data_IF_843207499742
#
_entry.id   IF_843207499742
#
_cell.length_a   1.000
_cell.length_b   1.000
_cell.length_c   1.000
_cell.angle_alpha   90.00
_cell.angle_beta   90.00
_cell.angle_gamma   90.00
#
_symmetry.space_group_name_H-M   'P 1'
#
loop_
_entity.id
_entity.type
_entity.pdbx_description
1 polymer ?
#
# COMPACT_ATOMS: atom_id res chain seq x y z
N UNK A 1 -46.13 -11.30 -16.90
CA UNK A 1 -44.82 -10.86 -16.71
C UNK A 1 -43.65 -10.11 -18.32
N UNK A 2 -43.14 -8.94 -18.05
CA UNK A 2 -42.29 -8.81 -19.43
C UNK A 2 -41.12 -8.52 -19.30
N UNK A 3 -40.84 -9.29 -20.80
CA UNK A 3 -38.86 -9.44 -20.71
C UNK A 3 -38.56 -8.98 -22.14
N UNK A 4 -37.36 -8.35 -21.68
CA UNK A 4 -36.59 -7.58 -22.94
C UNK A 4 -35.35 -9.11 -23.31
N UNK A 5 -34.75 -8.89 -24.73
CA UNK A 5 -33.68 -9.52 -24.86
C UNK A 5 -32.61 -9.00 -24.69
N UNK A 6 -31.49 -8.89 -23.75
CA UNK A 6 -30.21 -8.45 -23.77
C UNK A 6 -29.43 -9.37 -24.74
N UNK A 7 -28.17 -8.31 -25.40
CA UNK A 7 -27.67 -9.17 -26.47
C UNK A 7 -26.29 -9.36 -25.53
N UNK A 8 -25.61 -10.46 -25.11
CA UNK A 8 -24.31 -10.66 -24.99
C UNK A 8 -23.20 -10.17 -26.00
N UNK A 9 -21.99 -9.33 -25.66
CA UNK A 9 -21.00 -9.23 -26.93
C UNK A 9 -20.32 -10.64 -27.25
N UNK A 10 -20.29 -11.67 -27.07
CA UNK A 10 -19.81 -12.65 -27.23
C UNK A 10 -19.15 -13.05 -28.30
N UNK A 11 -18.67 -12.58 -29.08
CA UNK A 11 -18.43 -12.76 -30.78
C UNK A 11 -18.45 -13.92 -31.33
N UNK A 12 -18.98 -15.18 -30.40
CA UNK A 12 -19.19 -16.56 -31.42
C UNK A 12 -20.52 -17.14 -32.00
N UNK A 13 -21.77 -16.31 -30.98
CA UNK A 13 -23.08 -16.94 -30.92
C UNK A 13 -24.03 -15.90 -31.40
N UNK A 14 -24.73 -15.97 -32.63
CA UNK A 14 -25.58 -15.23 -33.79
C UNK A 14 -26.71 -15.33 -32.72
N UNK A 15 -27.29 -15.87 -32.28
CA UNK A 15 -28.16 -16.08 -30.92
C UNK A 15 -28.40 -15.72 -29.18
N UNK A 16 -27.29 -15.49 -29.27
CA UNK A 16 -27.30 -15.52 -27.46
C UNK A 16 -27.86 -14.16 -27.04
N UNK A 17 -28.95 -14.45 -26.31
CA UNK A 17 -29.40 -13.09 -25.84
C UNK A 17 -30.03 -13.69 -23.92
N UNK A 18 -30.01 -13.18 -23.67
CA UNK A 18 -30.24 -13.16 -21.83
C UNK A 18 -31.85 -12.54 -22.04
N UNK A 19 -33.01 -13.22 -21.75
CA UNK A 19 -33.98 -12.43 -21.53
C UNK A 19 -33.60 -12.18 -19.42
N UNK A 20 -33.65 -10.49 -19.44
CA UNK A 20 -34.05 -9.85 -18.80
C UNK A 20 -35.77 -9.18 -18.29
N UNK A 21 -36.13 -9.96 -16.97
CA UNK A 21 -36.97 -9.69 -16.60
C UNK A 21 -37.24 -7.84 -16.15
N UNK A 22 -38.64 -7.14 -16.68
CA UNK A 22 -38.78 -6.09 -16.31
C UNK A 22 -38.95 -6.08 -15.13
N UNK A 23 -38.41 -4.66 -14.28
CA UNK A 23 -39.19 -4.81 -12.67
C UNK A 23 -39.69 -3.38 -12.36
N UNK A 24 -40.36 -3.20 -11.97
CA UNK A 24 -41.52 -2.35 -12.32
C UNK A 24 -40.70 -1.50 -10.23
N UNK A 25 -41.10 0.15 -10.27
CA UNK A 25 -40.35 0.39 -9.41
C UNK A 25 -40.65 0.04 -7.90
N UNK A 26 -42.31 -0.56 -7.73
CA UNK A 26 -42.58 -1.05 -6.59
C UNK A 26 -41.13 -2.48 -6.28
N UNK A 27 -40.95 -2.75 -7.42
CA UNK A 27 -40.17 -4.24 -6.57
C UNK A 27 -38.89 -4.17 -6.68
N UNK A 28 -38.16 -2.74 -7.55
CA UNK A 28 -36.67 -2.54 -7.33
C UNK A 28 -35.44 -2.59 -5.96
N UNK A 29 -36.79 -2.13 -5.14
CA UNK A 29 -36.27 -2.65 -3.47
C UNK A 29 -35.95 -3.90 -3.04
N UNK A 30 -36.64 -4.69 -3.56
CA UNK A 30 -36.56 -6.35 -3.12
C UNK A 30 -35.30 -6.06 -3.88
N UNK A 31 -35.35 -6.41 -4.80
CA UNK A 31 -33.58 -6.81 -5.53
C UNK A 31 -32.41 -6.36 -5.16
N UNK A 32 -32.68 -5.14 -4.60
CA UNK A 32 -31.44 -4.38 -4.19
C UNK A 32 -31.42 -5.04 -2.58
N UNK A 33 -32.32 -5.49 -1.92
CA UNK A 33 -32.26 -6.09 -0.73
C UNK A 33 -31.55 -7.52 -1.04
N UNK A 34 -32.29 -8.48 -1.94
CA UNK A 34 -31.43 -9.64 -2.14
C UNK A 34 -30.13 -9.78 -2.81
N UNK A 35 -29.58 -8.82 -3.47
CA UNK A 35 -28.14 -8.81 -4.30
C UNK A 35 -27.02 -7.41 -3.41
N UNK A 36 -27.39 -7.14 -2.20
CA UNK A 36 -26.97 -5.69 -1.53
C UNK A 36 -26.74 -6.29 0.31
N UNK A 37 -27.87 -6.40 0.90
CA UNK A 37 -28.09 -6.52 2.10
C UNK A 37 -28.42 -7.81 3.11
N UNK A 38 -27.94 -8.98 1.53
CA UNK A 38 -27.73 -10.63 2.68
C UNK A 38 -26.31 -10.66 3.28
N UNK A 39 -25.75 -10.88 4.31
CA UNK A 39 -24.95 -11.29 4.69
C UNK A 39 -23.87 -12.31 3.80
N UNK A 40 -24.47 -13.20 3.16
CA UNK A 40 -23.54 -13.44 1.95
C UNK A 40 -23.53 -13.17 0.81
N UNK A 41 -24.14 -12.35 0.86
CA UNK A 41 -23.21 -11.12 -0.51
C UNK A 41 -22.10 -10.58 0.12
N UNK A 42 -22.46 -9.83 0.49
CA UNK A 42 -20.84 -9.08 1.43
C UNK A 42 -21.12 -7.75 0.99
N UNK A 43 -22.24 -7.33 0.58
CA UNK A 43 -22.55 -5.74 0.24
C UNK A 43 -21.87 -5.37 -0.95
N UNK A 44 -22.26 -6.08 -2.28
CA UNK A 44 -21.34 -5.85 -2.97
C UNK A 44 -21.92 -4.18 -3.94
N UNK A 45 -20.45 -3.55 -4.10
CA UNK A 45 -20.11 -2.65 -4.74
C UNK A 45 -20.75 -2.56 -5.94
N UNK A 46 -21.27 -0.99 -6.57
CA UNK A 46 -22.23 -0.97 -7.32
C UNK A 46 -22.32 -1.67 -8.72
N UNK A 47 -20.56 -1.96 -9.52
CA UNK A 47 -20.42 -2.72 -10.49
C UNK A 47 -20.63 -3.84 -10.24
N UNK A 48 -20.18 -4.61 -9.35
CA UNK A 48 -20.26 -6.16 -8.91
C UNK A 48 -22.17 -6.37 -8.87
N UNK A 49 -22.77 -5.57 -8.55
CA UNK A 49 -24.05 -5.75 -8.16
C UNK A 49 -24.75 -5.06 -9.45
N UNK A 50 -24.32 -4.46 -10.21
CA UNK A 50 -24.76 -4.21 -11.94
C UNK A 50 -24.87 -5.14 -12.55
N UNK A 51 -23.32 -6.25 -12.49
CA UNK A 51 -23.03 -7.21 -13.51
C UNK A 51 -24.22 -8.28 -13.22
N UNK A 52 -24.28 -8.59 -11.71
CA UNK A 52 -25.68 -9.77 -11.08
C UNK A 52 -26.60 -8.98 -11.48
N UNK A 53 -27.29 -8.46 -11.44
CA UNK A 53 -28.44 -7.41 -11.95
C UNK A 53 -28.88 -7.98 -13.11
N UNK A 54 -28.11 -7.93 -14.00
CA UNK A 54 -28.29 -7.46 -15.28
C UNK A 54 -28.06 -9.03 -16.20
N UNK A 55 -27.88 -9.91 -15.41
CA UNK A 55 -28.10 -11.15 -15.81
C UNK A 55 -29.39 -11.79 -15.73
N UNK A 56 -30.44 -10.90 -14.72
CA UNK A 56 -31.76 -11.31 -14.90
C UNK A 56 -32.78 -10.18 -14.74
N UNK A 57 -32.46 -9.00 -14.27
CA UNK A 57 -33.60 -7.96 -14.36
C UNK A 57 -33.02 -6.70 -15.39
N UNK A 58 -33.99 -5.90 -15.60
CA UNK A 58 -33.75 -4.69 -16.00
C UNK A 58 -34.88 -3.46 -15.46
N UNK A 59 -34.84 -2.28 -15.62
CA UNK A 59 -35.71 -1.11 -15.28
C UNK A 59 -34.55 0.09 -15.72
N UNK A 60 -35.14 1.47 -16.48
CA UNK A 60 -34.74 2.26 -16.59
C UNK A 60 -33.50 3.13 -15.95
N UNK A 61 -32.51 3.44 -16.05
CA UNK A 61 -31.71 4.47 -15.02
C UNK A 61 -30.89 3.17 -14.19
N UNK A 62 -30.80 1.85 -14.25
CA UNK A 62 -30.73 0.86 -13.21
C UNK A 62 -29.41 0.80 -12.81
N UNK A 63 -28.19 1.40 -13.42
CA UNK A 63 -27.20 1.48 -12.80
C UNK A 63 -26.87 2.96 -12.29
N UNK A 64 -27.76 3.97 -12.37
CA UNK A 64 -27.88 5.24 -11.59
C UNK A 64 -28.67 4.75 -9.91
N UNK A 65 -29.69 3.83 -10.34
CA UNK A 65 -30.10 3.53 -8.85
C UNK A 65 -29.35 2.52 -8.20
N UNK A 66 -28.95 1.38 -8.44
CA UNK A 66 -27.85 0.76 -7.92
C UNK A 66 -26.78 1.62 -6.85
N UNK A 67 -26.28 2.44 -8.06
CA UNK A 67 -25.10 3.41 -7.45
C UNK A 67 -25.52 4.04 -6.04
N UNK A 68 -26.72 4.61 -6.53
CA UNK A 68 -27.41 5.37 -5.67
C UNK A 68 -27.79 4.69 -4.05
N UNK A 69 -28.61 3.41 -4.36
CA UNK A 69 -28.52 2.18 -3.44
C UNK A 69 -27.26 2.29 -2.14
N UNK A 70 -26.55 1.60 -2.88
CA UNK A 70 -25.18 1.39 -2.70
C UNK A 70 -24.45 2.25 -1.74
N UNK A 71 -24.45 3.84 -2.07
CA UNK A 71 -24.04 5.02 -1.69
C UNK A 71 -24.89 5.23 -0.28
N UNK A 72 -26.29 5.08 -0.06
CA UNK A 72 -26.89 5.46 0.86
C UNK A 72 -27.45 4.03 1.82
N UNK A 73 -26.32 3.10 1.50
CA UNK A 73 -25.91 2.13 2.19
C UNK A 73 -25.03 2.58 3.97
N UNK A 74 -25.42 2.32 5.28
CA UNK A 74 -24.96 2.92 6.62
C UNK A 74 -23.76 2.03 6.39
N UNK A 75 -24.11 0.88 6.53
CA UNK A 75 -23.43 -0.28 6.66
C UNK A 75 -21.58 -0.15 6.12
N UNK A 76 -22.15 0.30 4.35
CA UNK A 76 -20.98 0.44 3.57
C UNK A 76 -20.52 1.87 4.09
N UNK A 77 -20.84 3.28 4.18
CA UNK A 77 -20.97 4.36 4.63
C UNK A 77 -20.01 4.03 5.77
N UNK A 78 -20.19 3.22 6.64
CA UNK A 78 -19.52 3.57 8.19
C UNK A 78 -18.15 2.61 7.70
N UNK A 79 -17.95 1.53 6.69
CA UNK A 79 -16.55 1.13 6.65
C UNK A 79 -15.77 2.02 5.74
N UNK A 80 -16.06 2.85 5.59
CA UNK A 80 -15.19 3.99 3.96
C UNK A 80 -14.36 4.64 5.17
N UNK A 81 -13.40 4.49 4.70
CA UNK A 81 -12.13 5.24 5.53
C UNK A 81 -12.21 6.59 4.75
N UNK A 82 -12.59 7.86 5.43
CA UNK A 82 -12.06 9.19 5.20
C UNK A 82 -10.57 9.14 4.08
N UNK A 83 -10.91 9.37 2.81
CA UNK A 83 -9.94 9.64 1.99
C UNK A 83 -9.40 11.24 2.18
N UNK A 84 -8.36 10.85 3.27
CA UNK A 84 -7.42 11.53 3.88
C UNK A 84 -6.69 12.58 2.49
N UNK A 85 -7.00 13.36 2.33
CA UNK A 85 -6.48 14.09 1.68
C UNK A 85 -4.68 14.48 1.68
N UNK A 86 -3.82 13.51 1.36
CA UNK A 86 -2.79 13.59 1.10
C UNK A 86 -1.95 15.03 0.79
N UNK A 87 -1.08 15.54 1.54
CA UNK A 87 -0.73 16.88 0.79
C UNK A 87 0.14 16.52 -0.17
N UNK A 88 0.58 17.24 -0.85
CA UNK A 88 1.40 16.91 -2.46
C UNK A 88 2.77 16.50 -1.76
N UNK A 89 3.76 15.51 -2.28
CA UNK A 89 5.05 15.18 -1.32
C UNK A 89 6.02 16.36 -1.70
N UNK A 90 6.90 16.36 -0.75
CA UNK A 90 7.70 16.72 -0.43
C UNK A 90 8.92 16.51 -1.29
N UNK A 91 9.64 17.06 -2.79
CA UNK A 91 10.49 16.09 -2.85
C UNK A 91 11.71 16.63 -2.04
N UNK A 92 12.73 15.69 -0.98
CA UNK A 92 13.69 16.25 -0.46
C UNK A 92 14.74 16.03 -1.17
N UNK A 93 15.20 17.39 -2.08
CA UNK A 93 16.28 17.84 -3.07
C UNK A 93 17.82 17.56 -2.13
N UNK A 94 18.64 16.71 -2.61
CA UNK A 94 19.69 16.50 -1.94
C UNK A 94 20.93 16.85 -3.31
N UNK A 95 21.98 17.80 -2.86
CA UNK A 95 22.89 18.52 -4.29
C UNK A 95 23.74 17.98 -4.30
N UNK A 96 24.27 16.75 -3.19
CA UNK A 96 26.12 16.36 -3.47
C UNK A 96 25.25 14.52 -3.12
N UNK A 97 26.70 13.94 -3.38
CA UNK A 97 26.96 12.60 -2.52
C UNK A 97 27.16 12.40 -0.89
N UNK A 98 26.65 11.33 -0.53
CA UNK A 98 26.95 11.15 0.98
C UNK A 98 26.18 12.77 1.73
N UNK A 99 25.67 13.73 1.02
CA UNK A 99 25.12 14.73 1.68
C UNK A 99 23.75 13.92 2.45
N UNK A 100 22.71 12.76 2.54
CA UNK A 100 21.90 12.23 2.58
C UNK A 100 21.97 10.87 2.51
N UNK A 101 22.65 9.58 3.56
CA UNK A 101 22.19 8.03 2.88
C UNK A 101 21.14 8.03 4.09
N UNK A 102 20.39 7.04 3.57
CA UNK A 102 18.93 6.23 4.03
C UNK A 102 18.97 4.89 4.52
N UNK A 103 18.88 4.93 5.75
CA UNK A 103 19.03 3.61 6.01
C UNK A 103 17.99 2.67 6.89
N UNK A 104 17.86 1.41 6.42
CA UNK A 104 16.67 0.31 6.79
C UNK A 104 17.18 -0.91 7.25
N UNK A 105 16.30 -1.58 8.09
CA UNK A 105 16.70 -2.97 8.21
C UNK A 105 15.63 -3.92 8.00
N UNK A 106 16.13 -4.59 7.12
CA UNK A 106 15.10 -6.06 6.86
C UNK A 106 15.31 -7.19 7.66
N UNK A 107 14.12 -8.02 8.26
CA UNK A 107 13.81 -9.08 8.62
C UNK A 107 12.84 -9.15 9.92
N UNK A 108 13.01 -10.35 10.75
CA UNK A 108 13.65 -11.27 10.71
C UNK A 108 13.48 -12.13 9.06
N UNK A 109 14.67 -12.60 8.14
CA UNK A 109 14.34 -13.59 7.42
C UNK A 109 14.65 -14.55 7.53
N UNK A 110 14.69 -15.88 6.89
CA UNK A 110 14.78 -17.35 7.24
C UNK A 110 16.55 -17.47 7.27
N UNK A 111 16.88 -18.23 8.63
CA UNK A 111 17.79 -18.15 9.00
C UNK A 111 19.06 -18.71 7.82
N UNK A 112 20.36 -17.86 7.50
CA UNK A 112 21.28 -18.51 6.01
C UNK A 112 22.18 -19.62 6.92
N UNK A 113 22.96 -20.24 6.59
CA UNK A 113 24.13 -21.31 6.54
C UNK A 113 24.98 -20.37 7.29
N UNK A 114 25.24 -18.85 7.17
CA UNK A 114 25.96 -18.33 7.99
C UNK A 114 25.60 -17.30 9.15
N UNK A 115 24.42 -18.08 9.69
CA UNK A 115 23.18 -17.30 10.91
C UNK A 115 23.06 -16.25 10.63
N UNK A 116 23.44 -15.60 9.34
CA UNK A 116 22.51 -13.87 9.37
C UNK A 116 20.87 -14.23 9.17
N UNK A 117 20.45 -13.16 9.80
CA UNK A 117 18.71 -13.38 9.95
C UNK A 117 17.96 -11.77 9.55
N UNK A 118 19.01 -10.55 9.15
CA UNK A 118 18.60 -9.65 8.61
C UNK A 118 19.68 -8.91 7.99
N UNK A 119 19.44 -7.92 7.02
CA UNK A 119 19.54 -7.11 6.17
C UNK A 119 19.80 -6.03 6.52
N UNK A 120 20.17 -5.08 6.56
CA UNK A 120 21.54 -3.54 6.47
C UNK A 120 21.53 -3.11 5.13
N UNK A 121 20.44 -2.32 4.84
CA UNK A 121 20.34 -1.48 3.86
C UNK A 121 20.73 0.22 3.92
N UNK A 122 21.21 0.78 3.13
CA UNK A 122 21.90 1.84 2.96
C UNK A 122 21.84 2.35 1.54
N UNK A 123 21.38 3.36 1.10
CA UNK A 123 20.46 4.19 0.04
C UNK A 123 21.25 5.59 0.27
N UNK A 124 21.80 5.70 -1.15
CA UNK A 124 22.31 7.11 -1.04
C UNK A 124 21.47 7.76 -1.87
N UNK A 125 20.36 9.21 -1.17
CA UNK A 125 19.63 9.49 -2.18
C UNK A 125 20.15 10.49 -3.21
N UNK A 126 20.98 10.73 -3.10
CA UNK A 126 21.55 11.69 -4.60
C UNK A 126 21.78 10.97 -5.93
N UNK A 127 22.07 9.52 -5.47
CA UNK A 127 22.38 8.56 -6.81
C UNK A 127 21.62 7.44 -6.54
N UNK A 128 20.87 7.28 -5.88
CA UNK A 128 19.85 6.12 -5.64
C UNK A 128 20.78 4.84 -5.77
N UNK A 129 21.90 4.93 -5.59
CA UNK A 129 22.78 4.00 -5.36
C UNK A 129 22.77 3.06 -4.05
N UNK A 130 22.22 1.74 -3.62
CA UNK A 130 22.16 0.72 -2.59
C UNK A 130 23.26 -0.14 -2.26
N UNK A 131 23.92 -0.21 -1.16
CA UNK A 131 24.44 -1.25 -0.36
C UNK A 131 23.56 -2.39 0.70
N UNK A 132 23.59 -3.19 0.51
CA UNK A 132 23.09 -4.49 1.64
C UNK A 132 24.00 -5.46 2.11
N UNK A 133 23.99 -4.83 3.63
CA UNK A 133 24.76 -6.13 4.42
C UNK A 133 23.83 -6.71 5.31
N UNK A 134 24.72 -8.15 5.32
CA UNK A 134 23.48 -9.90 6.23
C UNK A 134 23.98 -9.84 7.16
N UNK A 135 23.45 -9.39 8.31
CA UNK A 135 23.60 -9.71 9.93
C UNK A 135 23.03 -10.96 10.61
N UNK A 136 23.52 -11.50 11.80
CA UNK A 136 22.58 -12.04 12.46
C UNK A 136 21.75 -11.28 13.29
N UNK A 137 21.27 -10.96 14.16
CA UNK A 137 20.72 -9.95 15.21
C UNK A 137 20.60 -8.81 14.89
N UNK A 138 19.62 -7.91 15.71
CA UNK A 138 19.66 -6.45 15.94
C UNK A 138 20.02 -5.94 17.07
N UNK A 139 21.49 -6.30 17.70
CA UNK A 139 21.79 -5.68 18.93
C UNK A 139 22.86 -3.94 17.96
N UNK A 140 22.89 -3.22 19.10
CA UNK A 140 23.68 -1.99 18.78
C UNK A 140 24.77 -2.53 17.96
N UNK A 141 25.81 -2.88 18.88
CA UNK A 141 27.28 -3.59 18.54
C UNK A 141 27.51 -4.06 17.09
N UNK A 142 26.23 -5.11 16.58
CA UNK A 142 26.25 -5.56 15.06
C UNK A 142 26.52 -4.60 14.44
N UNK A 143 24.85 -3.78 14.56
CA UNK A 143 24.66 -2.68 13.14
C UNK A 143 25.58 -1.73 12.83
N UNK A 144 26.12 -1.03 14.56
CA UNK A 144 26.86 0.22 14.50
C UNK A 144 28.35 -0.64 13.75
N UNK A 145 28.85 -1.91 13.89
CA UNK A 145 30.06 -2.30 13.02
C UNK A 145 29.99 -2.25 11.82
N UNK A 146 28.31 -2.75 11.55
CA UNK A 146 28.38 -2.74 9.91
C UNK A 146 28.19 -1.83 9.17
N UNK A 147 27.54 -0.34 9.80
CA UNK A 147 27.82 0.87 9.42
C UNK A 147 28.66 1.08 9.40
N UNK A 148 29.89 1.32 10.66
CA UNK A 148 31.33 1.85 10.75
C UNK A 148 31.95 1.23 9.63
N UNK A 149 32.10 -0.16 9.62
CA UNK A 149 33.47 -1.30 9.03
C UNK A 149 33.03 -1.35 7.39
N UNK A 150 31.88 -1.66 7.11
CA UNK A 150 31.19 -1.94 5.83
C UNK A 150 30.89 -0.45 4.52
N UNK A 151 30.45 0.30 5.18
CA UNK A 151 30.17 1.49 4.67
C UNK A 151 31.08 3.05 4.98
N UNK A 152 30.81 3.31 6.60
CA UNK A 152 31.37 4.32 6.43
C UNK A 152 32.93 4.65 6.41
N UNK A 153 33.93 3.36 6.39
CA UNK A 153 35.32 3.13 5.83
C UNK A 153 35.71 3.57 5.22
N UNK A 154 34.58 2.47 4.12
CA UNK A 154 34.92 2.60 2.29
C UNK A 154 34.60 3.87 1.71
N UNK A 155 33.52 4.56 2.22
CA UNK A 155 32.90 5.71 1.42
C UNK A 155 32.98 6.84 2.04
N UNK A 156 33.18 7.29 3.20
CA UNK A 156 33.17 8.15 3.93
C UNK A 156 31.88 8.08 5.12
N UNK A 157 31.96 9.49 5.88
CA UNK A 157 30.95 9.71 6.68
C UNK A 157 29.56 10.57 6.04
N UNK A 158 28.44 10.26 6.05
CA UNK A 158 27.31 10.73 5.43
C UNK A 158 27.39 12.14 6.52
N UNK A 159 26.98 13.19 5.34
CA UNK A 159 26.20 14.18 6.50
C UNK A 159 25.26 14.40 7.47
N UNK A 160 24.06 13.60 6.87
CA UNK A 160 23.00 13.14 6.99
C UNK A 160 22.58 11.35 7.28
N UNK A 161 22.23 10.77 8.27
CA UNK A 161 21.60 9.80 8.40
C UNK A 161 19.85 9.55 8.54
N UNK A 162 19.19 9.36 7.83
CA UNK A 162 17.67 9.19 7.66
C UNK A 162 17.41 7.94 8.28
N UNK A 163 16.77 7.11 9.02
CA UNK A 163 16.03 6.30 8.61
C UNK A 163 14.57 5.98 9.61
N UNK A 164 13.87 5.19 9.22
CA UNK A 164 12.67 5.13 9.95
C UNK A 164 12.66 4.92 11.39
N UNK A 165 11.44 4.98 12.38
CA UNK A 165 11.08 4.98 13.87
C UNK A 165 11.73 3.98 14.33
N UNK A 166 12.35 2.71 13.77
CA UNK A 166 12.62 1.30 14.28
C UNK A 166 13.49 1.51 15.42
N UNK A 167 13.21 0.84 16.89
CA UNK A 167 13.99 0.95 18.01
C UNK A 167 15.07 0.79 17.90
N UNK A 168 16.05 0.49 16.89
CA UNK A 168 17.44 -0.05 16.63
C UNK A 168 17.94 1.21 16.25
N UNK A 169 17.47 2.20 16.20
CA UNK A 169 18.01 3.41 15.29
C UNK A 169 17.63 4.62 16.23
N UNK A 170 16.19 4.28 17.30
CA UNK A 170 15.99 5.49 17.80
C UNK A 170 16.98 5.52 19.28
N UNK A 171 17.26 4.62 19.59
CA UNK A 171 18.27 4.21 21.00
C UNK A 171 19.19 5.15 21.12
N UNK A 172 19.83 5.36 22.36
CA UNK A 172 20.83 6.35 22.29
C UNK A 172 22.29 6.58 22.37
N UNK A 173 22.82 5.34 22.43
CA UNK A 173 23.92 4.78 21.82
C UNK A 173 23.85 4.93 20.09
N UNK A 174 22.88 4.68 19.31
CA UNK A 174 22.93 5.27 17.82
C UNK A 174 23.08 6.74 17.89
N UNK A 175 22.60 7.41 18.64
CA UNK A 175 22.54 8.98 18.73
C UNK A 175 23.71 9.52 18.92
N UNK A 176 24.67 8.90 19.88
CA UNK A 176 26.07 9.00 20.45
C UNK A 176 26.88 8.60 19.37
N UNK A 177 26.20 7.66 18.51
CA UNK A 177 27.67 6.87 17.68
C UNK A 177 27.33 8.24 16.45
N UNK A 178 26.05 8.61 15.84
CA UNK A 178 26.45 9.55 14.92
C UNK A 178 26.50 11.19 15.50
N UNK A 179 26.17 11.19 16.86
CA UNK A 179 27.40 12.58 17.14
C UNK A 179 29.15 12.07 17.21
N UNK A 180 29.53 11.17 16.92
CA UNK A 180 30.67 10.78 17.47
C UNK A 180 30.92 11.37 16.01
N UNK A 181 30.76 11.01 15.08
CA UNK A 181 30.79 10.46 13.38
C UNK A 181 30.29 11.69 12.83
N UNK A 182 30.31 13.03 13.64
CA UNK A 182 29.31 14.61 13.00
C UNK A 182 28.47 13.79 12.09
N UNK A 183 27.12 12.99 12.05
CA UNK A 183 26.17 12.59 11.29
C UNK A 183 25.18 13.01 11.75
N UNK A 184 24.29 14.17 11.49
CA UNK A 184 23.07 14.31 11.50
C UNK A 184 21.73 13.58 11.46
N UNK A 185 21.74 12.78 12.49
CA UNK A 185 20.21 12.06 12.39
C UNK A 185 19.01 12.36 12.45
N UNK A 186 18.38 12.15 11.03
CA UNK A 186 17.00 11.92 10.92
C UNK A 186 16.15 11.00 10.90
N UNK A 187 14.74 11.02 10.84
CA UNK A 187 13.82 9.92 11.03
C UNK A 187 12.60 10.64 10.54
N UNK A 188 11.78 9.30 9.45
CA UNK A 188 10.48 9.41 9.29
C UNK A 188 9.43 10.03 10.30
N UNK A 189 8.46 10.21 10.06
CA UNK A 189 6.88 10.50 10.70
C UNK A 189 6.32 9.09 10.73
N UNK A 190 5.62 8.85 12.05
CA UNK A 190 5.16 7.56 12.31
C UNK A 190 3.87 7.25 11.39
N UNK A 191 4.02 7.22 10.18
CA UNK A 191 2.65 6.91 9.07
C UNK A 191 3.30 7.55 7.23
N UNK A 192 4.68 7.49 6.91
CA UNK A 192 4.81 8.00 5.32
C UNK A 192 5.18 6.56 4.72
N UNK A 193 5.03 5.76 3.98
CA UNK A 193 4.99 4.64 3.25
C UNK A 193 6.14 4.90 2.04
N UNK A 194 6.03 6.40 2.05
CA UNK A 194 6.67 6.49 0.61
C UNK A 194 7.96 6.52 0.91
N UNK A 195 8.64 6.81 2.03
CA UNK A 195 10.25 7.12 2.38
C UNK A 195 10.64 5.30 2.24
N UNK A 196 9.70 4.40 2.49
CA UNK A 196 10.36 3.35 2.30
C UNK A 196 9.86 2.18 0.89
N UNK A 197 9.34 3.16 0.23
CA UNK A 197 9.22 3.09 -1.52
C UNK A 197 10.62 3.11 -2.04
N UNK A 198 11.87 4.18 -1.34
CA UNK A 198 13.01 4.40 -2.10
C UNK A 198 13.85 3.40 -1.51
N UNK A 199 13.71 2.50 -0.29
CA UNK A 199 14.22 1.69 0.43
C UNK A 199 13.95 0.48 -0.01
N UNK A 200 12.46 -0.20 -0.58
CA UNK A 200 11.49 -0.97 -1.02
C UNK A 200 11.81 -1.40 -2.56
N UNK A 201 12.46 -0.04 -2.86
CA UNK A 201 12.14 -0.01 -4.53
C UNK A 201 13.74 -0.29 -5.36
N UNK A 202 15.01 -0.32 -4.35
CA UNK A 202 16.27 -0.49 -4.69
C UNK A 202 16.02 -2.36 -4.78
#
# INVERSE_FOLDING_TARGET
>A
MLYRKFYCSDKDDVDNFKLQLLVPKSHQKTVFKYFHDVPSVGHLGPDKMLRRIQQLFYWPAMRSSITRYCKECDQCAARKSLKRNKAPLGQYLVGEPMERVAIDILGPLPLTKRQNRYVLVLCACFSEWTEAYAFPDQEFLTIARTIVNEFICRFGSPLQLHSDQGRSFEAKLFQDLCDLLKIDKTRSTSQHPQWKDLTEHC
#
